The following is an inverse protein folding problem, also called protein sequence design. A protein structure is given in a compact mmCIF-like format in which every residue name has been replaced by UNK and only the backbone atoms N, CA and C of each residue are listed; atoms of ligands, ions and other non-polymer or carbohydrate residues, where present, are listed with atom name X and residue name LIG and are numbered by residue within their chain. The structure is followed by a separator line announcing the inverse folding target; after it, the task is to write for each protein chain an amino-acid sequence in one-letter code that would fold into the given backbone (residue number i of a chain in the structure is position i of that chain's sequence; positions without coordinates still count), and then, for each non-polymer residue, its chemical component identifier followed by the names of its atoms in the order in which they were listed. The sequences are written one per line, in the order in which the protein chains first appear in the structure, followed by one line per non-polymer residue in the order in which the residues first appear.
data_IF_713952292637
#
_entry.id   IF_713952292637
#
_cell.length_a   1.000
_cell.length_b   1.000
_cell.length_c   1.000
_cell.angle_alpha   90.00
_cell.angle_beta   90.00
_cell.angle_gamma   90.00
#
_symmetry.space_group_name_H-M   'P 1'
#
loop_
_entity.id
_entity.type
_entity.pdbx_description
1 polymer ?
#
# COMPACT_ATOMS: atom_id res chain seq x y z
N UNK A 1 -21.87 11.68 16.52
CA UNK A 1 -22.04 10.65 15.84
C UNK A 1 -20.36 10.12 15.81
N UNK A 2 -20.40 9.51 16.17
CA UNK A 2 -19.45 8.29 16.72
C UNK A 2 -18.46 7.74 15.47
N UNK A 3 -17.52 8.37 15.03
CA UNK A 3 -17.09 7.67 13.72
C UNK A 3 -16.63 6.75 14.24
N UNK A 4 -16.77 5.69 14.20
CA UNK A 4 -16.00 4.46 14.66
C UNK A 4 -15.33 3.73 13.87
N UNK A 5 -13.84 4.10 14.16
CA UNK A 5 -12.63 3.57 13.03
C UNK A 5 -12.56 1.65 13.41
N UNK A 6 -12.92 1.63 12.04
CA UNK A 6 -12.74 -0.16 11.81
C UNK A 6 -11.78 -0.13 11.14
N UNK A 7 -11.23 -1.42 11.01
CA UNK A 7 -10.07 -2.10 10.44
C UNK A 7 -10.50 -2.24 9.51
N UNK A 8 -10.40 -1.45 7.83
CA UNK A 8 -10.92 -1.88 6.58
C UNK A 8 -10.25 -3.27 6.11
N UNK A 9 -8.68 -2.34 5.47
CA UNK A 9 -8.21 -3.50 4.75
C UNK A 9 -6.67 -4.03 5.67
N UNK A 10 -6.34 -5.06 5.29
CA UNK A 10 -4.88 -5.72 5.60
C UNK A 10 -4.05 -6.16 4.10
N UNK A 11 -3.33 -5.29 3.86
CA UNK A 11 -2.27 -4.78 2.42
C UNK A 11 -1.44 -5.49 2.54
N UNK A 12 -1.32 -7.33 1.88
CA UNK A 12 -0.30 -8.37 2.35
C UNK A 12 0.37 -8.32 0.70
N UNK A 13 1.59 -8.41 0.99
CA UNK A 13 2.51 -8.74 -0.53
C UNK A 13 3.91 -8.51 -0.25
N UNK A 14 4.54 -7.45 0.25
CA UNK A 14 5.52 -7.23 0.09
C UNK A 14 5.98 -8.15 1.09
N UNK A 15 7.57 -8.48 1.14
CA UNK A 15 8.04 -10.14 1.51
C UNK A 15 9.37 -9.66 2.70
N UNK A 16 9.39 -7.95 2.77
CA UNK A 16 9.87 -7.49 3.81
C UNK A 16 9.58 -6.15 4.24
N UNK A 17 10.03 -5.79 5.23
CA UNK A 17 9.31 -4.69 6.42
C UNK A 17 9.52 -3.45 5.43
N UNK A 18 7.84 -2.98 5.16
CA UNK A 18 7.72 -2.32 4.89
C UNK A 18 8.19 -0.81 5.35
N UNK A 19 9.15 0.53 4.75
CA UNK A 19 9.76 1.88 4.80
C UNK A 19 8.73 3.00 5.02
N UNK A 20 7.89 2.78 3.91
CA UNK A 20 7.04 4.02 3.93
C UNK A 20 5.35 3.57 2.88
N UNK A 21 4.49 4.26 3.34
CA UNK A 21 3.78 4.50 2.61
C UNK A 21 2.92 6.05 2.31
N UNK A 22 2.01 5.53 1.45
CA UNK A 22 1.89 7.97 0.65
C UNK A 22 0.39 7.11 0.81
N UNK A 23 -0.66 8.20 0.49
CA UNK A 23 -2.45 7.99 0.02
C UNK A 23 -2.08 9.15 -1.11
N UNK A 24 -2.75 8.83 -1.91
CA UNK A 24 -3.11 9.80 -3.06
C UNK A 24 -4.05 10.84 -2.48
N UNK A 25 -4.44 12.23 -2.96
CA UNK A 25 -4.47 13.33 -2.74
C UNK A 25 -6.69 13.02 -2.26
N UNK A 26 -7.02 11.98 -3.42
CA UNK A 26 -8.64 11.59 -3.89
C UNK A 26 -8.69 10.36 -2.63
N UNK A 27 -7.97 9.82 -1.70
CA UNK A 27 -8.05 8.74 -0.89
C UNK A 27 -7.94 7.22 -1.97
N UNK A 28 -7.97 7.32 -3.19
CA UNK A 28 -8.55 6.34 -4.07
C UNK A 28 -7.22 4.90 -3.88
N UNK A 29 -6.09 5.51 -3.63
CA UNK A 29 -4.81 4.79 -4.00
C UNK A 29 -3.52 4.95 -2.92
N UNK A 30 -3.34 3.74 -2.33
CA UNK A 30 -2.02 3.71 -1.64
C UNK A 30 -1.00 3.51 -2.09
N UNK A 31 0.23 4.12 -1.70
CA UNK A 31 1.55 3.86 -2.34
C UNK A 31 2.12 2.75 -1.36
N UNK A 32 2.66 2.33 -1.49
CA UNK A 32 4.07 1.43 -0.01
C UNK A 32 5.02 1.36 -0.72
N UNK A 33 6.60 1.32 -0.07
CA UNK A 33 7.45 1.12 -0.26
C UNK A 33 8.43 -0.17 0.66
N UNK A 34 9.42 -1.03 -0.20
CA UNK A 34 9.37 -2.05 1.24
C UNK A 34 11.61 -2.69 1.09
N UNK A 35 11.76 -2.78 1.82
CA UNK A 35 13.08 -3.72 2.07
C UNK A 35 13.03 -4.70 0.99
N UNK A 36 11.62 -5.32 0.53
CA UNK A 36 12.11 -6.18 -0.74
C UNK A 36 12.30 -5.68 -2.03
N UNK A 37 12.75 -4.37 -2.11
CA UNK A 37 13.06 -4.05 -3.32
C UNK A 37 11.66 -3.46 -4.34
N UNK A 38 10.68 -3.41 -3.90
CA UNK A 38 9.61 -3.25 -4.60
C UNK A 38 8.81 -2.33 -3.95
N UNK A 39 7.90 -1.15 -5.10
CA UNK A 39 6.99 -0.41 -4.39
C UNK A 39 5.72 -1.02 -4.86
N UNK A 40 4.81 -1.00 -4.10
CA UNK A 40 3.30 -1.72 -4.36
C UNK A 40 2.53 -0.94 -4.38
N UNK A 41 1.03 -0.62 -5.59
CA UNK A 41 0.36 0.57 -5.76
C UNK A 41 -1.00 -0.34 -5.42
N UNK A 42 -1.52 0.48 -4.19
CA UNK A 42 -2.88 -0.57 -3.79
C UNK A 42 -4.50 0.04 -4.47
N UNK A 43 -5.30 0.09 -4.48
CA UNK A 43 -6.60 0.37 -4.57
C UNK A 43 -7.32 0.16 -3.26
N UNK A 44 -7.90 1.26 -2.45
CA UNK A 44 -8.11 1.49 -1.56
C UNK A 44 -9.53 1.18 -1.10
N UNK A 45 -10.11 1.35 -2.34
CA UNK A 45 -11.90 0.68 -2.26
C UNK A 45 -11.65 -1.08 -1.89
N UNK A 46 -11.00 -1.45 -2.83
CA UNK A 46 -11.17 -2.91 -3.18
C UNK A 46 -10.10 -4.10 -2.01
N UNK A 47 -9.13 -2.78 -1.46
CA UNK A 47 -7.86 -3.86 -1.01
C UNK A 47 -7.19 -4.66 -1.52
N UNK A 48 -7.28 -4.37 -2.92
CA UNK A 48 -6.04 -5.30 -3.73
C UNK A 48 -4.83 -4.31 -4.65
N UNK A 49 -4.03 -5.26 -4.51
CA UNK A 49 -2.82 -4.89 -5.38
C UNK A 49 -3.18 -4.37 -6.59
N UNK A 50 -2.95 -3.03 -7.47
CA UNK A 50 -3.04 -2.84 -8.77
C UNK A 50 -1.67 -2.93 -9.51
N UNK A 51 -0.59 -2.78 -8.33
CA UNK A 51 0.83 -3.25 -9.52
C UNK A 51 2.16 -2.85 -8.10
N UNK A 52 3.04 -3.83 -8.77
CA UNK A 52 4.19 -4.23 -7.95
C UNK A 52 5.21 -3.41 -8.97
N UNK A 53 6.29 -3.09 -8.39
CA UNK A 53 7.66 -2.50 -9.53
C UNK A 53 8.77 -2.31 -8.80
N UNK A 54 9.92 -3.17 -9.61
CA UNK A 54 10.43 -3.48 -8.91
C UNK A 54 11.81 -2.01 -8.97
N UNK A 55 12.47 -1.87 -7.65
CA UNK A 55 13.09 -0.68 -7.35
C UNK A 55 14.32 -1.06 -6.89
N UNK A 56 14.80 -2.11 -7.15
CA UNK A 56 16.19 -2.64 -7.15
C UNK A 56 17.37 -1.90 -7.88
N UNK A 57 18.37 -1.99 -7.19
CA UNK A 57 19.80 -1.71 -8.08
C UNK A 57 19.57 -2.67 -9.43
N UNK A 58 19.67 -1.67 -10.61
CA UNK A 58 19.42 -2.57 -12.15
C UNK A 58 20.86 -3.30 -12.24
#
# INVERSE_FOLDING_TARGET
SDEKLELQWTLEGHQLGVVSVDISQNGAIAASSSLDAHIRLWDLETGKQIKSMDAGPG
#
